data_IF_889810691377
#
_entry.id   IF_889810691377
#
_cell.length_a   1.000
_cell.length_b   1.000
_cell.length_c   1.000
_cell.angle_alpha   90.00
_cell.angle_beta   90.00
_cell.angle_gamma   90.00
#
_symmetry.space_group_name_H-M   'P 1'
#
loop_
_entity.id
_entity.type
_entity.pdbx_description
1 polymer ?
#
# COMPACT_ATOMS: atom_id res chain seq x y z
N UNK A 1 1.11 -11.22 -2.20
CA UNK A 1 1.52 -11.61 -3.74
C UNK A 1 2.86 -10.73 -3.59
N UNK A 2 3.27 -9.96 -2.80
CA UNK A 2 4.90 -10.05 -3.35
C UNK A 2 5.70 -10.74 -3.51
N UNK A 3 5.70 -12.04 -1.96
CA UNK A 3 6.50 -12.69 -2.25
C UNK A 3 6.59 -13.87 -3.24
N UNK A 4 5.30 -14.13 -4.24
CA UNK A 4 5.60 -14.73 -5.36
C UNK A 4 5.99 -14.34 -6.08
N UNK A 5 5.94 -12.87 -6.66
CA UNK A 5 6.10 -12.38 -7.52
C UNK A 5 7.89 -12.07 -7.16
N UNK A 6 8.53 -11.86 -6.24
CA UNK A 6 9.63 -11.81 -5.88
C UNK A 6 10.51 -13.10 -6.17
N UNK A 7 9.80 -14.29 -6.19
CA UNK A 7 10.63 -15.18 -7.29
C UNK A 7 10.77 -15.46 -8.63
N UNK A 8 9.64 -14.15 -9.47
CA UNK A 8 10.26 -13.96 -10.69
C UNK A 8 11.01 -12.52 -10.75
N UNK A 9 11.78 -12.10 -9.86
CA UNK A 9 12.30 -11.42 -10.09
C UNK A 9 11.89 -9.86 -9.60
N UNK A 10 10.40 -9.26 -9.10
CA UNK A 10 10.37 -8.92 -9.14
C UNK A 10 10.27 -7.83 -7.71
N UNK A 11 10.79 -6.81 -7.37
CA UNK A 11 10.80 -6.23 -5.62
C UNK A 11 9.88 -5.81 -5.57
N UNK A 12 9.09 -6.11 -5.15
CA UNK A 12 7.75 -5.62 -4.25
C UNK A 12 7.91 -5.36 -2.72
N UNK A 13 6.95 -4.65 -2.62
CA UNK A 13 6.43 -4.01 -1.13
C UNK A 13 5.08 -4.25 -1.11
N UNK A 14 4.94 -4.58 0.37
CA UNK A 14 3.43 -4.93 1.17
C UNK A 14 3.13 -3.02 1.72
N UNK A 15 1.96 -2.89 1.14
CA UNK A 15 2.05 -1.26 2.10
C UNK A 15 0.47 -1.09 2.12
N UNK A 16 -0.01 0.03 2.42
CA UNK A 16 -1.37 -0.13 2.96
C UNK A 16 -1.93 0.91 3.96
N UNK A 17 -3.58 1.25 3.76
CA UNK A 17 -3.94 1.63 5.41
C UNK A 17 -4.05 1.28 6.65
N UNK A 18 -3.70 1.87 7.39
CA UNK A 18 -3.96 1.17 8.79
C UNK A 18 -5.39 0.55 9.05
N UNK A 19 -5.87 -0.54 9.75
CA UNK A 19 -7.21 -1.11 10.51
C UNK A 19 -6.85 -1.83 10.97
N UNK A 20 -7.58 -2.98 11.22
CA UNK A 20 -7.63 -4.27 11.83
C UNK A 20 -9.12 -5.24 11.66
N UNK A 21 -8.96 -6.09 12.20
CA UNK A 21 -10.11 -7.54 11.98
C UNK A 21 -10.38 -8.05 10.89
N UNK A 22 -8.58 -7.76 10.24
CA UNK A 22 -8.96 -8.90 9.02
C UNK A 22 -9.77 -9.98 8.94
N UNK A 23 -10.63 -10.45 8.00
CA UNK A 23 -11.34 -11.17 7.82
C UNK A 23 -12.56 -11.60 9.31
N UNK A 24 -12.74 -10.38 10.13
CA UNK A 24 -13.55 -10.99 11.18
C UNK A 24 -15.26 -9.58 10.73
N UNK A 25 -16.04 -10.27 11.19
CA UNK A 25 -16.75 -9.37 11.76
C UNK A 25 -17.44 -7.79 12.08
N UNK A 26 -15.41 -7.35 12.68
CA UNK A 26 -15.55 -6.42 13.27
C UNK A 26 -14.21 -5.42 12.29
N UNK A 27 -14.37 -6.17 11.39
CA UNK A 27 -13.52 -5.57 10.02
C UNK A 27 -13.63 -3.81 9.65
N UNK A 28 -12.15 -3.21 10.16
CA UNK A 28 -12.55 -1.91 9.99
C UNK A 28 -11.19 -1.02 9.07
N UNK A 29 -11.43 0.01 9.14
CA UNK A 29 -10.07 0.90 8.42
C UNK A 29 -10.07 2.27 8.81
N UNK A 30 -9.31 2.82 9.63
CA UNK A 30 -9.13 4.43 10.16
C UNK A 30 -8.95 5.26 8.98
N UNK A 31 -9.99 5.91 8.51
CA UNK A 31 -10.07 7.20 7.28
C UNK A 31 -9.27 7.64 6.64
N UNK A 32 -8.70 8.48 7.89
CA UNK A 32 -7.32 9.32 7.55
C UNK A 32 -5.84 8.82 6.71
N UNK A 33 -5.89 7.54 7.41
CA UNK A 33 -4.98 6.63 6.89
C UNK A 33 -5.09 6.43 5.12
N UNK A 34 -6.48 6.10 5.13
CA UNK A 34 -6.58 6.01 3.43
C UNK A 34 -6.23 7.16 2.45
N UNK A 35 -6.62 8.29 3.32
CA UNK A 35 -6.34 9.59 2.36
C UNK A 35 -4.73 9.77 2.23
N UNK A 36 -3.75 9.19 3.35
CA UNK A 36 -2.48 9.16 3.68
C UNK A 36 -2.22 8.48 2.25
N UNK A 37 -2.26 6.62 2.56
CA UNK A 37 -2.35 5.85 1.58
C UNK A 37 -1.95 6.16 0.08
N UNK A 38 -2.67 7.06 -0.28
CA UNK A 38 -3.50 7.64 -0.94
C UNK A 38 -2.32 8.75 -1.81
N UNK A 39 -1.70 9.41 -0.62
CA UNK A 39 -1.02 10.47 -0.82
C UNK A 39 0.06 9.52 -1.01
N UNK A 40 0.72 8.89 -0.58
CA UNK A 40 2.37 8.07 -0.36
C UNK A 40 2.40 7.31 -2.18
N UNK A 41 1.44 6.54 -2.26
CA UNK A 41 1.16 6.00 -3.16
C UNK A 41 1.84 6.69 -4.68
N UNK A 42 0.61 8.10 -4.63
CA UNK A 42 0.86 9.27 -5.61
C UNK A 42 2.16 9.96 -5.41
N UNK A 43 2.86 10.03 -4.18
CA UNK A 43 3.81 10.78 -4.21
C UNK A 43 5.40 9.75 -4.75
N UNK A 44 4.64 8.46 -4.45
CA UNK A 44 5.91 7.39 -5.08
C UNK A 44 6.19 7.32 -6.03
N UNK A 45 5.07 7.42 -7.16
CA UNK A 45 5.00 7.11 -8.24
C UNK A 45 5.65 8.56 -9.14
N UNK A 46 5.12 10.20 -8.66
CA UNK A 46 5.71 10.79 -8.67
C UNK A 46 7.07 10.95 -8.80
N UNK A 47 8.04 10.74 -8.02
CA UNK A 47 9.24 10.13 -7.55
C UNK A 47 9.92 9.27 -8.27
N UNK A 48 9.09 8.59 -9.05
CA UNK A 48 9.56 7.06 -9.93
C UNK A 48 9.57 7.67 -10.81
N UNK A 49 8.80 8.33 -11.30
CA UNK A 49 8.80 9.27 -12.73
C UNK A 49 9.83 10.04 -13.11
N UNK A 50 10.21 10.95 -11.98
CA UNK A 50 11.25 11.96 -12.03
C UNK A 50 10.60 13.48 -12.31
N UNK A 51 9.41 13.53 -11.89
CA UNK A 51 8.59 14.24 -12.44
C UNK A 51 8.60 15.15 -11.22
N UNK A 52 9.21 16.76 -10.93
CA UNK A 52 8.96 16.97 -10.22
C UNK A 52 8.67 18.74 -10.09
#
# INVERSE_FOLDING_TARGET
DAAHYAGAGVDGVIFGPSGDGFHGSNEYVEVESVVETAKVIAASVIDWCGIR
#
